data_IF_940547205777
#
_entry.id   IF_940547205777
#
_cell.length_a   1.000
_cell.length_b   1.000
_cell.length_c   1.000
_cell.angle_alpha   90.00
_cell.angle_beta   90.00
_cell.angle_gamma   90.00
#
_symmetry.space_group_name_H-M   'P 1'
#
loop_
_entity.id
_entity.type
_entity.pdbx_description
1 polymer ?
#
# COMPACT_ATOMS: atom_id res chain seq x y z
N UNK A 1 19.85 15.51 4.25
CA UNK A 1 21.36 15.33 4.86
C UNK A 1 21.14 15.74 5.90
N UNK A 2 21.31 16.89 6.79
CA UNK A 2 21.56 17.31 7.92
C UNK A 2 21.19 17.09 9.04
N UNK A 3 20.10 16.61 9.20
CA UNK A 3 18.88 16.30 9.98
C UNK A 3 19.44 14.18 10.29
N UNK A 4 19.42 13.47 9.28
CA UNK A 4 19.55 11.88 9.23
C UNK A 4 21.10 11.93 9.99
N UNK A 5 21.79 12.83 10.11
CA UNK A 5 23.15 12.98 10.64
C UNK A 5 23.12 13.24 11.60
N UNK A 6 22.37 13.95 11.79
CA UNK A 6 22.32 14.48 13.87
C UNK A 6 21.06 13.58 14.58
N UNK A 7 19.88 13.16 13.68
CA UNK A 7 19.12 12.20 14.36
C UNK A 7 18.55 10.79 14.57
N UNK A 8 20.13 9.97 13.11
CA UNK A 8 20.06 8.63 12.65
C UNK A 8 18.51 8.27 11.82
N UNK A 9 19.12 7.68 11.09
CA UNK A 9 18.09 7.21 9.41
C UNK A 9 17.15 6.37 10.54
N UNK A 10 17.12 5.74 11.76
CA UNK A 10 15.91 4.76 12.55
C UNK A 10 15.01 6.52 12.92
N UNK A 11 15.25 7.62 13.47
CA UNK A 11 14.49 8.43 13.74
C UNK A 11 13.87 9.09 12.49
N UNK A 12 14.36 9.20 11.36
CA UNK A 12 13.83 9.77 10.44
C UNK A 12 13.15 8.60 9.82
N UNK A 13 13.02 7.47 9.88
CA UNK A 13 12.01 6.24 9.03
C UNK A 13 10.63 6.42 9.91
N UNK A 14 11.09 6.17 11.16
CA UNK A 14 10.04 6.50 12.21
C UNK A 14 8.69 7.76 12.12
N UNK A 15 9.30 8.93 11.73
CA UNK A 15 8.95 9.96 11.22
C UNK A 15 8.54 9.97 10.43
N UNK A 16 8.64 9.24 9.10
CA UNK A 16 8.47 9.22 7.44
C UNK A 16 7.34 8.35 7.92
N UNK A 17 7.31 7.15 8.83
CA UNK A 17 5.62 6.04 9.28
C UNK A 17 5.16 6.72 9.75
N UNK A 18 4.74 8.04 10.21
CA UNK A 18 3.69 8.23 10.84
C UNK A 18 3.35 9.57 9.69
N UNK A 19 3.89 10.04 9.56
CA UNK A 19 3.35 10.89 8.28
C UNK A 19 2.76 10.40 7.35
N UNK A 20 3.73 9.43 6.62
CA UNK A 20 2.83 8.16 5.52
C UNK A 20 2.25 7.57 6.17
N UNK A 21 0.78 7.81 6.41
CA UNK A 21 -0.32 6.70 7.61
C UNK A 21 -0.57 6.41 6.00
N UNK A 22 -1.93 5.55 6.34
CA UNK A 22 -2.96 5.36 5.38
C UNK A 22 -3.82 6.42 5.18
N UNK A 23 -4.36 6.74 6.03
CA UNK A 23 -5.25 7.93 6.02
C UNK A 23 -4.76 9.26 5.15
N UNK A 24 -3.88 9.51 4.99
CA UNK A 24 -2.63 10.63 4.19
C UNK A 24 -3.01 10.08 2.95
N UNK A 25 -2.42 8.28 2.30
CA UNK A 25 -2.94 8.31 1.15
C UNK A 25 -4.09 8.34 0.64
N UNK A 26 -5.30 7.61 1.44
CA UNK A 26 -6.38 7.70 1.04
C UNK A 26 -6.91 9.25 0.65
N UNK A 27 -6.44 10.17 1.80
CA UNK A 27 -7.40 11.61 1.63
C UNK A 27 -6.76 12.13 0.10
N UNK A 28 -5.43 11.89 -0.41
CA UNK A 28 -4.84 12.35 -1.52
C UNK A 28 -4.57 11.48 -2.54
N UNK A 29 -5.78 10.15 -2.37
CA UNK A 29 -6.43 9.37 -3.50
C UNK A 29 -7.90 9.74 -3.79
N UNK A 30 -8.35 10.39 -2.99
CA UNK A 30 -10.07 10.74 -2.90
C UNK A 30 -10.25 11.72 -3.72
N UNK A 31 -11.45 11.40 -4.69
CA UNK A 31 -11.60 12.52 -5.44
C UNK A 31 -13.10 12.20 -5.85
N UNK A 32 -14.08 13.05 -6.48
CA UNK A 32 -15.56 13.21 -6.39
C UNK A 32 -15.55 14.14 -7.69
N UNK A 33 -16.72 13.63 -8.52
CA UNK A 33 -17.35 12.15 -8.10
C UNK A 33 -16.67 11.04 -9.01
N UNK A 34 -17.42 10.04 -8.25
CA UNK A 34 -16.65 8.88 -8.74
C UNK A 34 -17.82 8.15 -9.48
N UNK A 35 -17.20 7.41 -10.49
CA UNK A 35 -18.00 7.13 -11.72
C UNK A 35 -18.42 5.78 -12.19
N UNK A 36 -19.13 4.97 -12.45
CA UNK A 36 -19.40 3.73 -12.71
C UNK A 36 -18.36 3.48 -14.08
N UNK A 37 -17.30 2.31 -13.55
CA UNK A 37 -15.90 2.15 -14.61
C UNK A 37 -14.77 2.80 -14.43
N UNK A 38 -14.67 3.54 -13.19
CA UNK A 38 -13.63 3.81 -12.44
C UNK A 38 -12.86 2.44 -12.12
N UNK A 39 -11.42 2.77 -12.44
CA UNK A 39 -10.45 1.58 -11.63
C UNK A 39 -9.38 2.39 -11.08
N UNK A 40 -8.87 2.07 -9.73
CA UNK A 40 -7.78 2.33 -8.94
C UNK A 40 -6.51 1.58 -9.45
N UNK A 41 -5.61 1.81 -9.86
CA UNK A 41 -3.77 1.13 -10.20
C UNK A 41 -3.03 1.59 -9.17
N UNK A 42 -2.92 0.82 -8.61
CA UNK A 42 -1.58 0.97 -7.21
C UNK A 42 -0.09 0.52 -8.13
N UNK A 43 0.48 1.02 -7.99
CA UNK A 43 1.95 0.68 -8.04
C UNK A 43 2.90 0.84 -7.28
N UNK A 44 4.38 0.59 -7.77
CA UNK A 44 5.95 1.17 -6.92
C UNK A 44 5.05 0.72 -5.51
N UNK A 45 4.69 -0.73 -4.85
CA UNK A 45 4.49 -0.59 -3.45
C UNK A 45 5.46 -1.43 -3.14
N UNK A 46 5.96 -2.28 -3.48
CA UNK A 46 7.83 -2.46 -3.50
C UNK A 46 8.54 -1.38 -3.24
N UNK A 47 8.65 0.00 -3.74
CA UNK A 47 9.68 0.89 -3.40
C UNK A 47 9.09 1.77 -2.08
N UNK A 48 7.31 1.56 -1.70
CA UNK A 48 6.48 2.00 -0.43
C UNK A 48 7.36 1.41 0.73
N UNK A 49 7.89 0.19 0.71
CA UNK A 49 8.29 -0.51 1.79
C UNK A 49 9.19 -0.38 2.35
N UNK A 50 9.53 -0.27 3.68
CA UNK A 50 8.24 -0.66 5.09
C UNK A 50 7.09 0.32 5.57
N UNK A 51 7.42 1.79 4.83
CA UNK A 51 6.72 2.52 4.97
C UNK A 51 4.78 2.59 5.50
N UNK A 52 4.72 1.83 3.71
CA UNK A 52 3.29 1.39 3.64
C UNK A 52 3.12 -0.12 3.41
N UNK A 53 2.54 -0.97 4.44
CA UNK A 53 2.10 -1.86 4.18
C UNK A 53 0.50 -2.37 3.30
N UNK A 54 0.68 -2.75 2.07
CA UNK A 54 -0.77 -3.11 1.42
C UNK A 54 -1.89 -3.67 1.79
N UNK A 55 -2.11 -3.90 2.79
CA UNK A 55 -2.97 -4.61 3.43
C UNK A 55 -3.74 -3.86 4.46
N UNK A 56 -2.95 -3.04 4.71
CA UNK A 56 -3.43 -1.51 6.04
C UNK A 56 -4.43 -0.59 4.97
N UNK A 57 -3.55 -0.44 3.83
CA UNK A 57 -3.90 0.36 2.93
C UNK A 57 -5.36 -0.29 2.18
N UNK A 58 -5.00 -1.60 1.85
CA UNK A 58 -6.52 -1.26 0.73
C UNK A 58 -7.26 -1.98 2.00
N UNK A 59 -7.54 -2.18 2.89
CA UNK A 59 -8.53 -2.42 4.16
C UNK A 59 -9.01 -0.71 4.69
N UNK A 60 -7.68 0.38 4.63
CA UNK A 60 -8.86 1.62 5.30
C UNK A 60 -9.33 1.87 3.65
N UNK A 61 -8.54 1.66 2.59
CA UNK A 61 -9.70 2.13 1.27
C UNK A 61 -11.22 1.33 0.87
N UNK A 62 -11.76 0.77 1.76
CA UNK A 62 -12.77 -0.14 1.28
C UNK A 62 -14.33 1.10 1.51
N UNK A 63 -13.95 1.76 2.96
CA UNK A 63 -14.94 2.79 3.65
C UNK A 63 -15.20 3.64 2.44
N UNK A 64 -14.17 4.36 1.17
CA UNK A 64 -13.90 5.12 0.68
C UNK A 64 -14.03 5.30 -1.31
N UNK A 65 -14.05 3.78 -1.34
CA UNK A 65 -14.07 3.38 -2.47
C UNK A 65 -14.65 2.21 -2.93
N UNK A 66 -15.95 1.78 -2.47
CA UNK A 66 -16.59 0.44 -2.24
C UNK A 66 -16.99 -0.08 -3.62
N UNK A 67 -17.38 1.12 -4.69
CA UNK A 67 -17.80 0.78 -6.20
C UNK A 67 -16.84 0.68 -7.23
N UNK A 68 -15.34 0.91 -6.46
CA UNK A 68 -13.80 1.20 -7.65
C UNK A 68 -13.46 -0.41 -7.44
N UNK A 69 -13.24 -1.03 -8.29
CA UNK A 69 -12.50 -1.88 -8.85
C UNK A 69 -10.44 -1.61 -7.95
N UNK A 70 -9.87 -2.06 -7.69
CA UNK A 70 -8.65 -1.84 -7.04
C UNK A 70 -8.09 -3.28 -7.71
N UNK A 71 -6.56 -2.44 -8.54
CA UNK A 71 -5.66 -3.30 -8.78
C UNK A 71 -4.18 -2.77 -8.53
N UNK A 72 -3.36 -3.61 -7.77
CA UNK A 72 -2.45 -3.88 -7.64
C UNK A 72 -1.37 -4.61 -8.31
N UNK A 73 -0.12 -3.76 -8.23
CA UNK A 73 1.19 -4.12 -8.76
C UNK A 73 1.95 -4.51 -7.79
N UNK A 74 2.11 -6.02 -7.43
CA UNK A 74 2.54 -6.27 -6.38
C UNK A 74 3.80 -6.76 -6.62
N UNK A 75 5.07 -6.53 -6.49
CA UNK A 75 6.36 -7.29 -6.98
C UNK A 75 6.83 -8.19 -5.78
N UNK A 76 6.84 -9.84 -6.29
CA UNK A 76 7.22 -10.55 -6.02
C UNK A 76 6.14 -12.22 -6.12
N UNK A 77 5.93 -13.06 -5.30
CA UNK A 77 5.00 -14.22 -5.56
C UNK A 77 4.05 -14.00 -5.02
N UNK A 78 2.62 -14.76 -5.33
CA UNK A 78 1.73 -14.99 -5.22
C UNK A 78 0.91 -16.50 -5.47
N UNK A 79 0.61 -16.98 -3.77
CA UNK A 79 0.80 -18.58 -3.77
C UNK A 79 -0.71 -18.98 -3.72
N UNK A 80 -1.58 -18.17 -4.15
CA UNK A 80 -3.32 -18.33 -3.89
C UNK A 80 -3.86 -17.97 -2.67
N UNK A 81 -3.36 -17.80 -1.95
CA UNK A 81 -3.62 -17.48 -0.53
C UNK A 81 -2.80 -16.35 0.05
N UNK A 82 -1.39 -16.11 -0.13
CA UNK A 82 -0.37 -15.14 -0.16
C UNK A 82 0.08 -14.20 -1.08
N UNK A 83 0.43 -12.95 -0.66
CA UNK A 83 1.23 -11.94 -0.98
C UNK A 83 2.91 -12.32 -0.31
N UNK A 84 3.61 -12.37 -1.40
CA UNK A 84 5.12 -12.49 -1.19
C UNK A 84 5.82 -11.15 -1.64
N UNK A 85 6.32 -9.90 -0.83
CA UNK A 85 6.79 -8.99 -1.21
C UNK A 85 8.32 -9.01 -1.23
N UNK A 86 8.52 -9.40 -2.65
CA UNK A 86 10.32 -9.63 -3.02
C UNK A 86 10.45 -11.09 -2.56
N UNK A 87 9.66 -11.92 -2.57
CA UNK A 87 9.83 -13.22 -2.07
C UNK A 87 10.52 -13.36 -0.24
N UNK A 88 10.71 -12.13 0.25
CA UNK A 88 11.73 -12.44 1.07
C UNK A 88 10.76 -11.67 2.75
N UNK A 89 10.08 -11.17 2.64
CA UNK A 89 8.63 -11.19 3.46
C UNK A 89 7.86 -11.97 3.84
N UNK A 90 8.07 -12.44 4.74
CA UNK A 90 6.52 -13.50 5.71
C UNK A 90 5.29 -12.97 4.97
N UNK A 91 4.46 -13.74 4.40
CA UNK A 91 3.01 -14.14 4.33
C UNK A 91 2.42 -13.39 4.79
N UNK A 92 1.21 -12.68 4.55
CA UNK A 92 0.26 -11.77 5.29
C UNK A 92 -0.95 -12.56 4.87
N UNK A 93 -1.66 -13.36 5.41
CA UNK A 93 -3.15 -13.86 6.01
C UNK A 93 -4.46 -12.97 5.02
N UNK A 94 -4.21 -11.90 4.98
CA UNK A 94 -5.06 -10.88 4.77
C UNK A 94 -5.86 -11.03 3.65
N UNK A 95 -5.27 -11.45 2.84
CA UNK A 95 -5.85 -11.10 1.51
C UNK A 95 -6.78 -12.59 0.60
N UNK A 96 -7.40 -11.85 0.05
CA UNK A 96 -8.26 -12.89 -1.09
C UNK A 96 -8.11 -12.29 -2.27
N UNK A 97 -7.09 -12.17 -3.03
CA UNK A 97 -6.90 -11.82 -3.97
C UNK A 97 -7.09 -13.14 -5.09
N UNK A 98 -7.77 -12.89 -6.50
CA UNK A 98 -7.56 -13.76 -7.50
C UNK A 98 -6.24 -13.09 -8.41
N UNK A 99 -5.46 -14.54 -9.12
CA UNK A 99 -4.93 -13.82 -9.90
C UNK A 99 -5.54 -13.51 -11.42
N UNK A 100 -5.04 -12.74 -12.08
CA UNK A 100 -5.77 -11.93 -13.23
C UNK A 100 -5.26 -12.78 -14.18
N UNK A 101 -4.42 -13.62 -14.05
CA UNK A 101 -3.72 -15.05 -15.12
C UNK A 101 -4.51 -16.06 -14.74
#
# INVERSE_FOLDING_TARGET
>A
PAQEEKKGSRFIADQMTRMANNVAFIKKMQYEPQKPGDVILITGVGAAFPFIRVHSLLDAMQPHFSDVPVVVMYPGTFDGHYVRLFDILNPNPYYRAFNVV
#
